data_IF_615492154585
#
_entry.id   IF_615492154585
#
_cell.length_a   1.000
_cell.length_b   1.000
_cell.length_c   1.000
_cell.angle_alpha   90.00
_cell.angle_beta   90.00
_cell.angle_gamma   90.00
#
_symmetry.space_group_name_H-M   'P 1'
#
loop_
_entity.id
_entity.type
_entity.pdbx_description
1 polymer ?
#
# COMPACT_ATOMS: atom_id res chain seq x y z
N UNK A 1 29.10 -16.03 5.19
CA UNK A 1 28.03 -16.69 5.36
C UNK A 1 27.58 -17.66 7.31
N UNK A 2 28.67 -17.78 7.75
CA UNK A 2 29.00 -17.40 8.58
C UNK A 2 29.07 -16.26 9.60
N UNK A 3 28.54 -14.77 8.49
CA UNK A 3 29.14 -13.56 8.97
C UNK A 3 28.84 -12.48 9.86
N UNK A 4 27.57 -13.48 10.60
CA UNK A 4 27.15 -12.38 11.62
C UNK A 4 27.32 -13.04 13.22
N UNK A 5 27.72 -13.89 13.30
CA UNK A 5 27.74 -14.81 14.66
C UNK A 5 26.93 -14.69 15.35
N UNK A 6 25.56 -15.38 14.78
CA UNK A 6 24.19 -14.94 15.41
C UNK A 6 23.62 -16.46 15.12
N UNK A 7 23.41 -16.85 15.99
CA UNK A 7 22.93 -18.43 16.34
C UNK A 7 21.83 -18.98 15.39
N UNK A 8 22.09 -20.04 14.35
CA UNK A 8 21.45 -20.19 13.50
C UNK A 8 19.44 -20.05 13.84
N UNK A 9 19.75 -20.79 15.22
CA UNK A 9 18.16 -20.63 15.77
C UNK A 9 17.56 -19.40 16.02
N UNK A 10 18.50 -17.85 16.17
CA UNK A 10 18.05 -16.97 16.17
C UNK A 10 17.73 -16.53 14.91
N UNK A 11 17.79 -16.93 13.83
CA UNK A 11 17.47 -16.74 12.42
C UNK A 11 16.25 -17.63 12.06
N UNK A 12 16.04 -18.42 12.53
CA UNK A 12 14.77 -19.58 12.54
C UNK A 12 13.50 -19.08 13.65
N UNK A 13 14.04 -19.01 14.59
CA UNK A 13 13.12 -18.25 15.60
C UNK A 13 12.62 -16.62 14.92
N UNK A 14 13.70 -15.90 14.84
CA UNK A 14 12.95 -14.35 14.39
C UNK A 14 12.32 -14.42 12.82
N UNK A 15 12.57 -16.03 11.64
CA UNK A 15 11.39 -16.30 10.48
C UNK A 15 10.33 -16.86 11.31
N UNK A 16 9.72 -17.10 11.93
CA UNK A 16 8.82 -18.06 12.38
C UNK A 16 7.72 -16.94 13.58
N UNK A 17 8.62 -16.16 14.12
CA UNK A 17 7.84 -14.90 14.74
C UNK A 17 7.53 -13.65 13.81
N UNK A 18 8.47 -13.95 12.81
CA UNK A 18 8.25 -12.69 12.01
C UNK A 18 6.97 -13.22 10.70
N UNK A 19 7.03 -14.63 10.12
CA UNK A 19 6.13 -15.07 9.63
C UNK A 19 4.54 -14.87 10.45
N UNK A 20 4.36 -15.45 11.54
CA UNK A 20 3.51 -15.65 12.36
C UNK A 20 2.49 -13.87 12.82
N UNK A 21 4.13 -13.42 12.77
CA UNK A 21 3.26 -12.23 13.29
C UNK A 21 2.25 -11.41 12.04
N UNK A 22 2.67 -11.82 10.53
CA UNK A 22 2.55 -11.22 9.06
C UNK A 22 1.39 -11.87 8.85
N UNK A 23 1.42 -13.26 9.18
CA UNK A 23 -0.26 -13.69 8.95
C UNK A 23 -1.12 -13.45 9.34
N UNK A 24 -1.08 -13.09 11.37
CA UNK A 24 -1.82 -12.92 12.16
C UNK A 24 -1.98 -11.22 12.03
N UNK A 25 -1.37 -10.41 11.59
CA UNK A 25 -1.74 -8.84 10.67
C UNK A 25 -2.62 -8.93 9.97
N UNK A 26 -2.23 -9.94 8.92
CA UNK A 26 -2.97 -9.61 7.83
C UNK A 26 -4.28 -10.29 7.77
N UNK A 27 -4.73 -11.47 8.65
CA UNK A 27 -6.26 -11.68 9.20
C UNK A 27 -6.54 -10.50 9.75
N UNK A 28 -5.78 -10.19 10.83
CA UNK A 28 -6.46 -8.75 11.58
C UNK A 28 -6.87 -7.78 10.69
N UNK A 29 -6.28 -7.64 9.76
CA UNK A 29 -6.51 -6.16 8.48
C UNK A 29 -7.89 -6.81 7.54
N UNK A 30 -7.82 -8.05 7.27
CA UNK A 30 -9.07 -8.54 6.65
C UNK A 30 -10.45 -8.59 7.35
N UNK A 31 -10.35 -9.11 8.56
CA UNK A 31 -11.27 -8.88 9.56
C UNK A 31 -11.63 -7.63 10.11
N UNK A 32 -10.57 -6.60 10.09
CA UNK A 32 -10.81 -5.22 10.58
C UNK A 32 -11.29 -4.41 9.35
N UNK A 33 -11.60 -4.40 8.34
CA UNK A 33 -11.54 -3.76 6.97
C UNK A 33 -12.54 -4.42 6.19
N UNK A 34 -12.72 -5.67 5.98
CA UNK A 34 -13.98 -6.38 5.19
C UNK A 34 -13.33 -6.18 3.78
N UNK A 35 -13.99 -6.66 2.71
CA UNK A 35 -13.72 -6.64 1.27
C UNK A 35 -13.27 -5.04 0.61
N UNK A 36 -14.02 -4.39 1.08
CA UNK A 36 -14.23 -3.23 0.64
C UNK A 36 -13.60 -1.82 1.78
N UNK A 37 -12.95 -2.23 3.11
CA UNK A 37 -12.31 -1.06 3.73
C UNK A 37 -11.84 -0.48 3.45
N UNK A 38 -10.06 -1.51 3.04
CA UNK A 38 -9.24 -0.99 2.52
C UNK A 38 -9.59 0.09 1.83
N UNK A 39 -10.22 0.01 0.59
CA UNK A 39 -10.69 0.37 -0.79
C UNK A 39 -11.76 1.86 -0.06
N UNK A 40 -11.92 2.00 1.05
CA UNK A 40 -13.00 2.88 1.32
C UNK A 40 -11.78 4.03 2.14
N UNK A 41 -10.80 3.65 2.76
CA UNK A 41 -9.86 4.09 3.36
C UNK A 41 -9.38 4.65 2.45
N UNK A 42 -8.47 4.32 1.16
CA UNK A 42 -7.99 4.64 0.20
C UNK A 42 -8.51 5.78 -0.53
N UNK A 43 -9.77 5.39 -0.67
CA UNK A 43 -10.67 6.51 -1.45
C UNK A 43 -10.83 7.78 -0.55
N UNK A 44 -11.00 8.01 0.94
CA UNK A 44 -11.45 8.75 1.55
C UNK A 44 -9.59 9.51 1.69
N UNK A 45 -8.42 9.16 1.77
CA UNK A 45 -6.89 9.57 1.69
C UNK A 45 -6.82 10.41 0.09
N UNK A 46 -7.60 9.90 -1.16
CA UNK A 46 -7.39 10.42 -2.26
C UNK A 46 -7.97 11.24 -2.62
N UNK A 47 -9.23 11.91 -1.76
CA UNK A 47 -10.07 12.57 -1.63
C UNK A 47 -9.73 14.23 -1.59
N UNK A 48 -9.72 14.83 -2.64
CA UNK A 48 -9.56 15.87 -2.60
C UNK A 48 -10.06 16.99 -1.54
N UNK A 49 -8.96 18.23 -0.99
CA UNK A 49 -9.24 18.63 0.28
C UNK A 49 -10.54 20.21 -0.48
N UNK A 50 -9.84 20.21 -1.56
CA UNK A 50 -10.66 21.61 -2.19
C UNK A 50 -10.34 21.47 -3.89
N UNK A 51 -11.24 21.73 -4.51
CA UNK A 51 -11.14 21.34 -6.07
C UNK A 51 -10.99 23.40 -6.36
N UNK A 52 -9.22 23.01 -6.78
CA UNK A 52 -8.64 24.24 -7.40
C UNK A 52 -8.97 24.74 -8.66
N UNK A 53 -9.67 23.73 -9.65
CA UNK A 53 -10.44 23.98 -10.73
C UNK A 53 -11.30 23.46 -11.31
N UNK A 54 -12.14 24.20 -11.81
CA UNK A 54 -13.29 23.73 -12.60
C UNK A 54 -13.55 22.55 -13.54
N UNK A 55 -12.22 22.83 -14.37
CA UNK A 55 -11.92 21.75 -15.10
C UNK A 55 -12.68 20.56 -15.31
N UNK A 56 -13.33 19.73 -15.95
CA UNK A 56 -13.65 18.45 -15.36
C UNK A 56 -12.32 17.73 -15.51
N UNK A 57 -12.86 16.38 -13.68
CA UNK A 57 -11.98 15.62 -13.41
C UNK A 57 -11.37 14.71 -14.35
N UNK A 58 -12.27 14.34 -15.97
CA UNK A 58 -11.84 13.66 -16.54
C UNK A 58 -10.22 14.68 -17.17
N UNK A 59 -10.31 15.69 -17.81
CA UNK A 59 -9.19 16.45 -18.13
C UNK A 59 -7.99 16.95 -17.51
N UNK A 60 -7.91 16.19 -15.82
CA UNK A 60 -6.91 16.39 -15.14
C UNK A 60 -6.27 14.84 -14.90
N UNK A 61 -7.24 14.02 -15.23
CA UNK A 61 -6.93 12.49 -15.78
C UNK A 61 -6.28 12.00 -17.00
N UNK A 62 -6.65 13.01 -18.07
CA UNK A 62 -6.13 12.47 -19.68
C UNK A 62 -4.96 12.95 -19.69
N UNK A 63 -3.78 11.63 -20.17
CA UNK A 63 -2.29 12.49 -20.27
C UNK A 63 -3.04 12.95 -21.24
N UNK A 64 -2.28 14.98 -21.24
CA UNK A 64 -1.88 15.30 -22.27
C UNK A 64 -1.01 15.02 -23.45
N UNK A 65 -1.73 14.36 -24.09
CA UNK A 65 -0.93 13.74 -25.48
C UNK A 65 0.10 15.52 -25.77
N UNK A 66 1.22 15.25 -25.58
CA UNK A 66 2.22 16.52 -25.87
C UNK A 66 1.89 16.08 -27.35
N UNK A 67 1.26 16.65 -28.40
CA UNK A 67 1.54 16.69 -29.53
C UNK A 67 2.37 17.46 -29.76
N UNK A 68 3.79 16.87 -30.15
CA UNK A 68 5.38 16.85 -30.28
C UNK A 68 4.56 17.88 -31.84
N UNK A 69 5.17 18.91 -31.58
CA UNK A 69 4.59 19.77 -32.91
C UNK A 69 6.22 19.55 -33.32
N UNK A 70 6.09 19.09 -34.66
CA UNK A 70 7.35 19.12 -35.65
C UNK A 70 8.56 20.39 -35.38
#
# INVERSE_FOLDING_TARGET
MYMVGIDQWVCIGFGVVSASVLVWATFRMNAKYGEWGLMKLHALRSHPRYIINRRKFLRLISPTAKKGKV
#
